data_IF_016799342438
#
_entry.id   IF_016799342438
#
_cell.length_a   1.000
_cell.length_b   1.000
_cell.length_c   1.000
_cell.angle_alpha   90.00
_cell.angle_beta   90.00
_cell.angle_gamma   90.00
#
_symmetry.space_group_name_H-M   'P 1'
#
loop_
_entity.id
_entity.type
_entity.pdbx_description
1 polymer ?
#
# COMPACT_ATOMS: atom_id res chain seq x y z
N UNK A 1 -16.91 -2.47 -9.85
CA UNK A 1 -16.61 -3.75 -10.47
C UNK A 1 -15.23 -4.56 -10.08
N UNK A 2 -14.73 -5.26 -9.56
CA UNK A 2 -13.34 -5.82 -8.50
C UNK A 2 -12.40 -5.86 -9.86
N UNK A 3 -11.26 -5.29 -9.19
CA UNK A 3 -9.98 -4.91 -10.33
C UNK A 3 -9.39 -6.55 -9.83
N UNK A 4 -9.79 -7.02 -8.70
CA UNK A 4 -8.96 -8.02 -8.51
C UNK A 4 -10.19 -9.02 -7.66
N UNK A 5 -10.39 -10.46 -8.38
CA UNK A 5 -11.01 -11.28 -8.04
C UNK A 5 -10.52 -12.73 -7.65
N UNK A 6 -10.74 -13.40 -6.36
CA UNK A 6 -10.20 -14.59 -5.89
C UNK A 6 -11.54 -15.98 -6.23
N UNK A 7 -11.05 -16.65 -6.30
CA UNK A 7 -12.01 -18.12 -5.55
C UNK A 7 -10.98 -19.12 -5.32
N UNK A 8 -11.28 -19.30 -4.50
CA UNK A 8 -10.49 -20.70 -3.75
C UNK A 8 -8.63 -20.71 -3.92
N UNK A 9 -8.00 -19.37 -3.88
CA UNK A 9 -6.86 -19.18 -4.56
C UNK A 9 -5.76 -20.02 -3.72
N UNK A 10 -5.25 -21.09 -4.12
CA UNK A 10 -3.96 -21.96 -3.42
C UNK A 10 -2.50 -21.30 -3.91
N UNK A 11 -1.48 -20.80 -3.29
CA UNK A 11 -0.37 -21.38 -3.95
C UNK A 11 0.82 -22.11 -3.17
N UNK A 12 1.31 -22.93 -3.89
CA UNK A 12 2.46 -24.05 -2.99
C UNK A 12 3.91 -23.44 -3.43
N UNK A 13 5.05 -23.27 -2.89
CA UNK A 13 6.14 -22.94 -3.19
C UNK A 13 6.70 -25.15 -2.92
N UNK A 14 7.25 -25.39 -4.07
CA UNK A 14 7.79 -26.62 -4.45
C UNK A 14 9.18 -26.41 -4.41
N UNK A 15 9.98 -27.12 -3.34
CA UNK A 15 11.42 -27.30 -3.40
C UNK A 15 11.75 -28.65 -3.70
N UNK A 16 13.13 -28.77 -4.70
CA UNK A 16 13.11 -30.40 -4.68
C UNK A 16 13.28 -31.08 -3.77
N UNK A 17 13.22 -31.95 -3.31
CA UNK A 17 13.34 -33.18 -2.30
C UNK A 17 12.69 -32.49 -0.99
N UNK A 18 11.53 -31.36 -0.57
CA UNK A 18 11.37 -31.47 0.47
C UNK A 18 9.68 -30.93 0.19
N UNK A 19 9.03 -31.20 1.08
CA UNK A 19 7.73 -31.10 1.45
C UNK A 19 6.78 -29.83 0.37
N UNK A 20 6.08 -29.72 0.11
CA UNK A 20 5.51 -28.23 -0.31
C UNK A 20 5.41 -27.05 0.86
N UNK A 21 5.62 -26.27 0.60
CA UNK A 21 5.32 -25.03 1.77
C UNK A 21 3.84 -24.15 1.41
N UNK A 22 2.96 -24.34 1.82
CA UNK A 22 1.43 -23.79 1.65
C UNK A 22 1.55 -23.07 1.92
N UNK A 23 1.59 -21.34 1.28
CA UNK A 23 1.83 -20.20 1.42
C UNK A 23 0.47 -19.59 1.25
N UNK A 24 -0.38 -19.74 0.70
CA UNK A 24 -1.77 -19.41 0.41
C UNK A 24 -2.74 -20.58 0.39
N UNK A 25 -3.83 -20.40 1.04
CA UNK A 25 -4.58 -21.71 1.45
C UNK A 25 -6.35 -21.13 1.51
N UNK A 26 -6.89 -21.89 -0.17
CA UNK A 26 -8.40 -21.23 -0.49
C UNK A 26 -8.81 -20.09 0.15
N UNK A 27 -8.40 -18.80 -0.43
CA UNK A 27 -8.45 -17.37 -0.83
C UNK A 27 -9.70 -17.33 -1.59
N UNK A 28 -10.67 -16.54 -1.28
CA UNK A 28 -11.90 -15.57 -1.79
C UNK A 28 -11.50 -14.61 -1.10
N UNK A 29 -11.56 -13.74 -2.20
CA UNK A 29 -11.69 -12.35 -1.84
C UNK A 29 -11.98 -11.24 -3.21
N UNK A 30 -12.03 -10.23 -3.05
CA UNK A 30 -12.39 -9.15 -3.69
C UNK A 30 -11.43 -7.80 -3.67
N UNK A 31 -10.86 -7.23 -4.39
CA UNK A 31 -10.40 -5.63 -4.13
C UNK A 31 -10.76 -4.55 -5.27
N UNK A 32 -11.45 -4.07 -4.88
CA UNK A 32 -12.37 -2.79 -6.07
C UNK A 32 -11.54 -1.55 -5.69
N UNK A 33 -11.28 -0.72 -6.60
CA UNK A 33 -10.89 0.60 -7.10
C UNK A 33 -10.75 1.33 -5.39
N UNK A 34 -9.76 2.48 -4.59
CA UNK A 34 -10.07 2.79 -3.55
C UNK A 34 -8.62 1.75 -3.32
N UNK A 35 -8.56 2.18 -1.22
CA UNK A 35 -7.23 2.04 -1.05
C UNK A 35 -7.61 0.98 0.04
N UNK A 36 -7.11 -0.34 -0.52
CA UNK A 36 -7.47 -1.84 0.54
C UNK A 36 -6.05 -1.88 1.06
N UNK A 37 -6.04 -2.78 2.56
CA UNK A 37 -4.73 -2.93 3.51
C UNK A 37 -5.36 -3.98 3.79
N UNK A 38 -3.57 -4.75 3.04
CA UNK A 38 -3.39 -6.45 3.58
C UNK A 38 -2.56 -6.64 4.80
N UNK A 39 -2.70 -7.04 6.03
CA UNK A 39 -2.70 -7.02 7.35
C UNK A 39 -2.27 -8.40 7.61
N UNK A 40 -1.25 -8.75 8.92
CA UNK A 40 -1.10 -9.52 9.10
C UNK A 40 0.41 -10.08 9.67
N UNK A 41 0.83 -10.88 10.45
CA UNK A 41 1.78 -11.32 11.27
C UNK A 41 3.30 -11.62 9.66
N UNK A 42 4.41 -11.39 9.84
CA UNK A 42 5.21 -12.02 8.91
C UNK A 42 5.20 -13.58 8.59
N UNK A 43 5.51 -14.18 7.41
CA UNK A 43 5.11 -14.88 7.39
C UNK A 43 3.42 -15.77 6.88
N UNK A 44 2.45 -14.69 7.26
CA UNK A 44 1.26 -15.00 6.61
C UNK A 44 0.84 -14.95 5.23
N UNK A 45 1.72 -14.58 4.08
CA UNK A 45 1.93 -15.34 3.15
C UNK A 45 1.09 -14.00 2.27
N UNK A 46 1.47 -12.34 2.59
CA UNK A 46 0.86 -11.05 2.12
C UNK A 46 1.78 -10.96 0.22
N UNK A 47 3.00 -11.35 1.28
CA UNK A 47 4.12 -10.69 0.00
C UNK A 47 3.76 -12.02 -1.22
N UNK A 48 3.45 -13.29 -1.08
CA UNK A 48 2.75 -14.22 -1.67
C UNK A 48 1.45 -14.14 -2.79
N UNK A 49 1.10 -13.41 -1.78
CA UNK A 49 -0.49 -12.61 -2.25
C UNK A 49 -0.35 -11.67 -3.17
N UNK A 50 0.56 -10.62 -3.37
CA UNK A 50 0.81 -9.60 -3.97
C UNK A 50 1.52 -9.46 -5.09
N UNK A 51 2.72 -10.65 -5.15
CA UNK A 51 2.95 -11.19 -6.26
C UNK A 51 2.24 -12.36 -7.60
N UNK A 52 0.87 -12.20 -6.87
CA UNK A 52 0.10 -13.00 -7.93
C UNK A 52 -0.85 -11.90 -8.55
N UNK A 53 -0.89 -10.55 -7.79
CA UNK A 53 -1.66 -9.84 -8.81
C UNK A 53 -0.78 -8.94 -10.31
N UNK A 54 0.66 -9.43 -10.20
CA UNK A 54 1.22 -9.16 -11.30
C UNK A 54 1.76 -10.04 -12.48
N UNK A 55 0.94 -11.68 -11.76
CA UNK A 55 1.41 -12.68 -12.55
C UNK A 55 2.96 -13.17 -12.38
N UNK A 56 3.77 -12.54 -11.52
CA UNK A 56 4.97 -13.38 -11.08
C UNK A 56 4.74 -14.79 -10.63
N UNK A 57 3.93 -14.67 -9.39
CA UNK A 57 3.69 -16.20 -9.22
C UNK A 57 1.99 -16.52 -9.44
N UNK A 58 1.81 -17.11 -9.74
CA UNK A 58 0.67 -17.88 -10.81
C UNK A 58 0.06 -18.95 -10.00
N UNK A 59 -1.79 -19.40 -9.46
CA UNK A 59 -1.69 -20.12 -8.46
C UNK A 59 -1.75 -21.55 -9.00
N UNK A 60 -1.34 -22.19 -8.15
CA UNK A 60 -1.24 -23.80 -8.02
C UNK A 60 -2.38 -24.38 -7.75
N UNK A 61 -3.61 -23.92 -7.66
CA UNK A 61 -5.18 -24.28 -7.80
C UNK A 61 -5.87 -23.08 -7.54
N UNK A 62 -7.41 -23.13 -7.29
CA UNK A 62 -8.30 -22.12 -7.49
C UNK A 62 -8.17 -21.19 -9.10
N UNK A 63 -8.81 -20.14 -8.64
CA UNK A 63 -8.50 -18.90 -10.07
C UNK A 63 -8.05 -17.31 -9.39
N UNK A 64 -7.96 -16.64 -9.97
CA UNK A 64 -7.64 -15.17 -9.85
C UNK A 64 -7.80 -14.64 -11.21
N UNK A 65 -8.64 -13.49 -11.00
CA UNK A 65 -8.87 -12.61 -12.00
C UNK A 65 -8.05 -11.24 -11.65
N UNK A 66 -7.64 -10.44 -12.48
CA UNK A 66 -6.61 -9.27 -12.21
C UNK A 66 -7.28 -8.45 -13.38
N UNK A 67 -7.97 -7.56 -13.06
CA UNK A 67 -8.28 -6.55 -14.30
C UNK A 67 -9.08 -7.92 -15.36
N UNK A 68 -8.81 -7.54 -16.64
CA UNK A 68 -8.98 -8.80 -17.61
C UNK A 68 -9.04 -9.97 -17.89
N UNK A 69 -7.70 -9.95 -17.13
CA UNK A 69 -6.65 -11.54 -16.84
C UNK A 69 -6.81 -12.32 -16.24
N UNK A 70 -7.46 -13.91 -16.30
CA UNK A 70 -7.45 -14.73 -15.44
C UNK A 70 -6.53 -15.69 -15.68
N UNK A 71 -6.06 -15.99 -14.49
CA UNK A 71 -5.32 -17.56 -13.83
C UNK A 71 -5.74 -18.26 -13.12
N UNK A 72 -5.81 -19.75 -13.97
CA UNK A 72 -6.48 -21.13 -13.62
C UNK A 72 -5.29 -21.69 -13.23
N UNK A 73 -5.37 -22.35 -11.68
CA UNK A 73 -4.55 -23.08 -11.10
C UNK A 73 -3.80 -23.85 -11.89
N UNK A 74 -2.70 -24.19 -11.65
CA UNK A 74 -1.83 -24.84 -12.65
C UNK A 74 -1.41 -24.96 -13.95
N UNK A 75 -1.89 -23.95 -14.51
CA UNK A 75 -1.87 -23.68 -15.80
C UNK A 75 -0.98 -22.55 -15.92
N UNK A 76 0.08 -21.97 -16.68
CA UNK A 76 1.22 -21.10 -16.76
C UNK A 76 0.64 -20.46 -18.15
N UNK A 77 0.51 -19.18 -17.51
CA UNK A 77 0.16 -18.02 -18.71
C UNK A 77 1.50 -17.11 -19.05
N UNK A 78 1.89 -16.67 -20.00
CA UNK A 78 2.92 -15.94 -20.45
C UNK A 78 2.11 -14.75 -21.34
N UNK A 79 3.02 -13.74 -21.74
CA UNK A 79 2.85 -12.64 -22.23
C UNK A 79 2.24 -11.93 -21.59
N UNK A 80 2.66 -11.77 -19.97
CA UNK A 80 1.73 -10.80 -19.37
C UNK A 80 2.79 -9.15 -18.98
N UNK A 81 3.23 -8.87 -19.96
CA UNK A 81 3.79 -7.09 -20.66
C UNK A 81 2.69 -6.45 -20.36
N UNK A 82 1.34 -6.77 -20.79
CA UNK A 82 0.75 -5.59 -20.50
C UNK A 82 0.26 -5.37 -19.20
N UNK A 83 -0.09 -6.50 -18.29
CA UNK A 83 -0.44 -6.70 -17.03
C UNK A 83 0.21 -6.00 -16.51
N UNK A 84 1.13 -6.25 -16.62
CA UNK A 84 2.48 -5.48 -15.53
C UNK A 84 2.53 -3.69 -15.97
N UNK A 85 2.33 -3.82 -16.78
CA UNK A 85 2.31 -2.50 -17.51
C UNK A 85 1.12 -1.26 -16.32
N UNK A 86 -0.08 -2.15 -16.31
CA UNK A 86 -1.55 -1.64 -15.27
C UNK A 86 -1.36 -1.90 -14.00
N UNK A 87 -0.45 -2.83 -13.74
CA UNK A 87 -0.32 -3.64 -12.05
C UNK A 87 1.32 -3.28 -11.97
N UNK A 88 1.53 -1.88 -11.15
CA UNK A 88 2.97 -1.87 -10.29
C UNK A 88 2.96 -2.19 -9.71
N UNK A 89 4.05 -3.33 -9.02
CA UNK A 89 4.26 -3.74 -7.64
C UNK A 89 5.91 -2.92 -7.47
N UNK A 90 5.25 -2.38 -6.41
CA UNK A 90 6.82 -2.00 -5.26
C UNK A 90 7.21 -2.80 -3.93
N UNK A 91 8.36 -3.87 -4.07
CA UNK A 91 8.56 -4.88 -3.05
C UNK A 91 9.11 -4.02 -1.59
N UNK A 92 9.41 -4.72 -0.89
CA UNK A 92 9.74 -4.29 0.36
C UNK A 92 10.95 -3.79 0.87
N UNK A 93 12.09 -3.86 -0.34
CA UNK A 93 13.04 -2.37 -0.25
C UNK A 93 12.87 -2.28 -1.53
N UNK A 94 12.17 -0.90 -2.01
CA UNK A 94 12.21 -0.90 -3.25
C UNK A 94 13.28 0.24 -3.91
N UNK A 95 14.17 0.59 -2.78
CA UNK A 95 15.66 1.00 -3.40
C UNK A 95 16.99 0.09 -4.05
N UNK A 96 16.41 -1.20 -3.83
CA UNK A 96 17.21 -2.29 -4.46
C UNK A 96 16.87 -2.34 -5.98
N UNK A 97 15.63 -1.79 -6.14
CA UNK A 97 15.13 -1.61 -8.15
C UNK A 97 15.82 -0.64 -8.71
N UNK A 98 16.44 0.36 -8.00
CA UNK A 98 17.18 1.41 -8.80
C UNK A 98 18.77 0.76 -9.12
N UNK A 99 18.84 1.26 -10.60
CA UNK A 99 20.00 0.47 -10.90
C UNK A 99 20.71 1.25 -12.28
N UNK A 100 20.31 2.31 -12.70
CA UNK A 100 20.64 3.37 -13.54
C UNK A 100 21.37 4.44 -13.18
N UNK A 101 22.45 5.20 -13.96
CA UNK A 101 23.30 5.92 -13.73
C UNK A 101 22.22 7.49 -12.65
N UNK A 102 21.44 7.95 -13.41
CA UNK A 102 20.61 8.58 -13.20
C UNK A 102 18.92 8.47 -12.63
N UNK A 103 18.69 8.95 -12.09
CA UNK A 103 17.25 9.30 -11.12
C UNK A 103 16.23 9.06 -12.43
N UNK A 104 16.26 10.13 -13.60
CA UNK A 104 16.00 10.26 -14.41
C UNK A 104 15.62 8.72 -15.58
N UNK A 105 16.90 8.47 -15.86
CA UNK A 105 16.52 6.90 -16.62
C UNK A 105 16.10 5.99 -15.84
N UNK A 106 16.57 5.93 -14.20
CA UNK A 106 15.48 4.99 -13.76
C UNK A 106 13.81 4.68 -13.48
N UNK A 107 13.38 6.27 -13.87
CA UNK A 107 12.18 6.86 -14.27
C UNK A 107 11.87 6.58 -15.64
N UNK A 108 11.94 6.17 -16.03
CA UNK A 108 11.97 6.36 -17.74
C UNK A 108 12.05 4.84 -17.99
N UNK A 109 13.04 3.85 -17.59
CA UNK A 109 12.98 2.58 -17.81
C UNK A 109 11.99 1.91 -17.82
N UNK A 110 10.69 1.87 -17.08
CA UNK A 110 9.69 0.96 -17.12
C UNK A 110 8.75 1.60 -18.32
N UNK A 111 8.43 2.83 -18.70
CA UNK A 111 7.91 3.71 -20.02
C UNK A 111 8.61 3.42 -20.75
N UNK A 112 9.41 3.30 -21.15
CA UNK A 112 10.71 3.15 -22.36
C UNK A 112 9.93 1.31 -22.71
N UNK A 113 9.94 0.68 -21.63
CA UNK A 113 10.33 -1.38 -21.76
C UNK A 113 8.69 -1.37 -21.91
N UNK A 114 7.28 -0.61 -21.92
CA UNK A 114 6.44 -0.26 -22.18
C UNK A 114 6.08 -0.41 -23.35
N UNK A 115 6.87 0.56 -24.28
CA UNK A 115 6.86 1.16 -25.82
C UNK A 115 6.81 2.07 -25.69
N UNK A 116 6.79 3.20 -24.63
CA UNK A 116 6.99 4.40 -24.76
C UNK A 116 7.78 5.22 -25.72
N UNK A 117 7.56 6.56 -26.00
CA UNK A 117 9.10 7.34 -26.85
C UNK A 117 9.97 8.08 -25.80
N UNK A 118 10.93 7.85 -26.15
CA UNK A 118 11.73 8.91 -24.83
C UNK A 118 11.36 10.04 -24.68
N UNK A 119 10.52 10.78 -25.46
CA UNK A 119 10.21 12.49 -24.68
C UNK A 119 9.05 12.05 -24.09
N UNK A 120 8.40 11.25 -24.17
CA UNK A 120 6.79 10.70 -23.31
C UNK A 120 7.07 10.23 -22.07
N UNK A 121 8.39 9.18 -22.33
CA UNK A 121 9.23 8.61 -21.24
C UNK A 121 9.55 9.77 -19.74
N UNK A 122 10.45 10.89 -20.48
CA UNK A 122 10.87 11.96 -19.74
C UNK A 122 9.69 12.74 -19.18
N UNK A 123 8.82 13.06 -19.93
CA UNK A 123 7.79 13.35 -18.86
C UNK A 123 6.79 12.90 -18.05
N UNK A 124 6.78 12.01 -18.45
CA UNK A 124 5.96 10.54 -17.12
C UNK A 124 6.73 10.99 -15.97
N UNK A 125 8.62 10.53 -16.05
CA UNK A 125 9.42 10.59 -15.32
C UNK A 125 8.86 12.12 -14.59
N UNK A 126 9.47 13.01 -14.98
CA UNK A 126 9.27 14.72 -14.18
C UNK A 126 7.51 14.98 -13.26
N UNK A 127 6.11 13.96 -14.23
CA UNK A 127 5.24 13.98 -13.52
C UNK A 127 5.23 12.84 -12.15
N UNK A 128 5.65 11.78 -12.54
CA UNK A 128 5.84 10.99 -11.19
C UNK A 128 6.97 11.37 -10.39
N UNK A 129 7.76 11.75 -10.41
CA UNK A 129 9.15 12.53 -9.67
C UNK A 129 7.84 13.94 -8.71
N UNK A 130 7.35 14.72 -9.17
CA UNK A 130 6.57 15.55 -9.07
C UNK A 130 5.36 14.71 -7.81
N UNK A 131 4.77 13.78 -8.23
CA UNK A 131 3.60 13.31 -7.25
C UNK A 131 4.28 12.65 -5.84
N UNK A 132 5.60 12.34 -5.95
CA UNK A 132 6.07 11.62 -4.74
C UNK A 132 6.88 13.07 -3.89
N UNK A 133 6.82 14.39 -3.69
CA UNK A 133 7.06 15.20 -3.94
C UNK A 133 8.51 15.70 -3.54
N UNK A 134 9.01 15.13 -4.75
CA UNK A 134 10.63 15.67 -5.20
C UNK A 134 11.16 16.69 -5.99
N UNK A 135 11.89 17.38 -5.90
CA UNK A 135 12.23 18.45 -7.39
C UNK A 135 12.95 17.93 -8.12
N UNK A 136 12.69 18.58 -9.47
CA UNK A 136 13.11 18.14 -10.50
C UNK A 136 14.66 17.89 -10.84
N UNK A 137 15.24 18.78 -9.99
CA UNK A 137 16.84 18.81 -9.56
C UNK A 137 17.01 17.63 -9.20
N UNK A 138 16.62 16.67 -8.99
CA UNK A 138 17.04 14.85 -8.52
C UNK A 138 17.44 14.36 -9.69
N UNK A 139 16.20 14.95 -10.49
CA UNK A 139 16.70 13.60 -12.09
C UNK A 139 17.86 13.66 -12.21
N UNK A 140 18.65 14.72 -12.47
CA UNK A 140 20.34 14.35 -12.76
C UNK A 140 20.91 13.62 -12.05
N UNK A 141 20.55 13.47 -10.37
CA UNK A 141 21.56 13.02 -9.48
C UNK A 141 21.68 11.60 -9.71
N UNK A 142 22.67 10.64 -9.25
CA UNK A 142 22.51 9.33 -9.20
C UNK A 142 21.51 9.02 -8.03
N UNK A 143 20.94 8.08 -8.22
CA UNK A 143 20.29 7.32 -7.16
C UNK A 143 20.99 7.11 -5.82
N UNK A 144 22.21 6.67 -5.86
CA UNK A 144 22.99 6.00 -4.00
C UNK A 144 23.45 7.26 -3.64
N UNK A 145 23.44 8.33 -4.61
CA UNK A 145 23.82 10.11 -3.21
C UNK A 145 22.51 10.00 -2.87
N UNK A 146 21.31 9.83 -2.98
CA UNK A 146 20.32 10.41 -2.37
C UNK A 146 20.10 9.61 -1.17
N UNK A 147 19.48 10.49 0.01
CA UNK A 147 19.05 10.15 1.40
C UNK A 147 18.27 9.13 0.87
N UNK A 148 18.08 8.23 2.24
CA UNK A 148 17.30 6.93 2.42
C UNK A 148 15.86 7.34 2.33
N UNK A 149 15.23 8.43 2.47
CA UNK A 149 14.01 8.69 1.85
C UNK A 149 13.57 9.31 0.90
N UNK A 150 14.84 9.57 0.32
CA UNK A 150 14.51 10.27 -1.19
C UNK A 150 14.86 9.01 -2.32
N UNK A 151 15.58 8.26 -1.91
CA UNK A 151 16.03 6.94 -2.57
C UNK A 151 14.33 5.94 -2.96
N UNK A 152 13.73 5.89 -1.66
CA UNK A 152 12.79 5.23 -1.72
C UNK A 152 11.45 6.09 -2.48
N UNK A 153 11.25 7.18 -2.13
CA UNK A 153 10.42 8.50 -2.96
C UNK A 153 10.66 7.97 -4.54
N UNK A 154 12.21 7.55 -5.00
CA UNK A 154 12.47 7.51 -6.54
C UNK A 154 11.96 6.01 -6.72
N UNK A 155 12.52 5.26 -6.28
CA UNK A 155 11.83 3.72 -6.29
C UNK A 155 10.14 3.49 -6.65
N UNK A 156 9.52 4.49 -5.87
CA UNK A 156 7.91 4.47 -5.77
C UNK A 156 7.35 5.32 -7.22
N UNK A 157 8.14 6.55 -7.73
CA UNK A 157 8.05 7.30 -8.31
C UNK A 157 8.66 6.37 -9.99
N UNK A 158 9.27 5.50 -9.97
CA UNK A 158 9.66 4.31 -11.09
C UNK A 158 8.83 3.45 -11.45
N UNK A 159 7.40 3.14 -10.53
CA UNK A 159 6.36 2.11 -10.69
C UNK A 159 5.20 3.17 -10.69
N UNK A 160 4.89 4.71 -10.35
CA UNK A 160 4.50 5.35 -10.99
C UNK A 160 4.15 5.89 -12.26
N UNK A 161 5.51 5.98 -12.80
CA UNK A 161 6.19 6.35 -14.37
C UNK A 161 5.33 5.85 -14.81
N UNK A 162 4.45 4.74 -14.92
CA UNK A 162 3.95 3.68 -15.99
C UNK A 162 2.39 4.11 -15.48
N UNK A 163 1.94 4.84 -15.03
CA UNK A 163 0.86 5.15 -14.80
C UNK A 163 -0.44 3.78 -14.69
N UNK A 164 0.01 2.81 -13.27
CA UNK A 164 -0.26 1.68 -13.23
C UNK A 164 -1.77 1.98 -12.76
N UNK A 165 -3.12 1.34 -13.19
CA UNK A 165 -4.47 1.18 -12.81
C UNK A 165 -4.50 0.87 -11.36
N UNK A 166 -3.84 -0.74 -10.90
CA UNK A 166 -3.29 -0.77 -9.56
C UNK A 166 -2.39 -0.32 -9.11
N UNK A 167 -2.27 -0.44 -8.41
CA UNK A 167 -0.60 -0.22 -7.78
C UNK A 167 -0.52 -0.60 -6.18
N UNK A 168 0.40 -1.93 -6.42
CA UNK A 168 1.00 -3.09 -5.62
C UNK A 168 1.75 -2.52 -4.43
N UNK A 169 2.11 -2.57 -3.24
CA UNK A 169 2.99 -2.28 -2.11
C UNK A 169 3.21 -3.31 -1.12
N UNK A 170 4.66 -3.32 -0.69
CA UNK A 170 4.76 -4.14 0.35
C UNK A 170 5.72 -3.88 1.30
N UNK A 171 5.08 -3.78 2.32
CA UNK A 171 5.93 -2.64 3.02
C UNK A 171 6.39 -1.49 2.85
N UNK A 172 5.78 -0.69 2.34
CA UNK A 172 6.74 0.49 1.47
C UNK A 172 7.02 1.02 3.11
N UNK A 173 6.21 1.61 3.91
CA UNK A 173 6.90 2.20 5.35
C UNK A 173 8.00 2.30 5.98
N UNK A 174 8.28 0.89 5.87
CA UNK A 174 8.91 -0.31 7.08
C UNK A 174 10.23 0.47 7.95
N UNK A 175 10.84 1.41 6.80
CA UNK A 175 12.44 1.94 7.12
C UNK A 175 12.28 3.51 7.16
N UNK A 176 11.14 4.45 6.89
CA UNK A 176 10.73 5.44 7.00
C UNK A 176 10.79 5.98 8.18
N UNK A 177 11.33 7.27 8.67
CA UNK A 177 10.73 8.17 9.73
C UNK A 177 9.14 8.79 10.00
N UNK A 178 8.56 8.82 10.67
CA UNK A 178 7.44 9.35 10.92
C UNK A 178 6.76 10.04 9.51
N UNK A 179 7.61 11.26 9.67
CA UNK A 179 7.07 11.97 8.65
C UNK A 179 6.56 11.35 6.80
N UNK A 180 8.05 10.92 7.07
CA UNK A 180 8.24 10.79 5.64
C UNK A 180 7.12 9.01 5.45
N UNK A 181 6.49 8.34 6.26
CA UNK A 181 5.41 7.84 6.46
C UNK A 181 4.18 8.49 6.07
N UNK A 182 3.78 9.31 6.69
CA UNK A 182 2.39 9.98 6.90
C UNK A 182 2.47 10.83 5.33
N UNK A 183 3.50 11.12 4.91
CA UNK A 183 3.56 11.79 3.53
C UNK A 183 2.94 10.59 2.19
N UNK A 184 3.93 10.03 2.37
CA UNK A 184 3.49 8.42 1.47
C UNK A 184 2.25 8.03 1.87
N UNK A 185 1.33 7.68 2.98
CA UNK A 185 0.23 7.54 2.99
C UNK A 185 -0.92 8.86 2.24
N UNK A 186 -0.39 9.73 2.80
CA UNK A 186 -1.69 10.42 1.83
C UNK A 186 -1.28 10.42 0.48
N UNK A 187 0.04 10.28 0.21
CA UNK A 187 0.19 10.72 -1.28
C UNK A 187 -0.37 9.23 -2.06
N UNK A 188 -0.49 8.08 -1.37
CA UNK A 188 -1.24 7.22 -2.13
C UNK A 188 -3.10 6.82 -1.63
N UNK A 189 -3.63 7.64 -0.61
CA UNK A 189 -4.80 7.92 -0.79
C UNK A 189 -5.02 9.08 -1.78
N UNK A 190 -4.33 9.90 -1.73
CA UNK A 190 -4.30 11.15 -2.82
C UNK A 190 -4.58 10.40 -4.13
N UNK A 191 -3.73 9.06 -4.65
CA UNK A 191 -3.89 8.60 -5.96
C UNK A 191 -5.12 7.78 -5.99
N UNK A 192 -5.50 7.68 -5.05
CA UNK A 192 -7.46 6.83 -4.90
C UNK A 192 -8.34 7.86 -5.42
N UNK A 193 -8.21 8.78 -4.41
CA UNK A 193 -9.37 9.73 -4.26
C UNK A 193 -9.51 10.58 -5.18
N UNK A 194 -8.30 11.17 -6.24
CA UNK A 194 -8.55 11.92 -6.66
C UNK A 194 -8.30 11.80 -8.17
N UNK A 195 -7.46 10.68 -8.16
CA UNK A 195 -6.99 9.92 -9.81
C UNK A 195 -7.78 8.42 -10.01
N UNK A 196 -8.68 8.13 -9.16
CA UNK A 196 -9.61 7.15 -9.21
C UNK A 196 -8.85 5.42 -9.00
N UNK A 197 -7.31 5.35 -9.21
CA UNK A 197 -6.23 4.43 -9.02
C UNK A 197 -6.94 3.32 -7.99
N UNK A 198 -6.49 2.51 -8.39
CA UNK A 198 -6.78 1.11 -6.72
C UNK A 198 -5.07 1.07 -6.17
N UNK A 199 -5.26 1.08 -4.93
CA UNK A 199 -4.11 1.03 -4.40
C UNK A 199 -4.22 -0.55 -2.94
N UNK A 200 -3.35 -1.38 -2.82
CA UNK A 200 -2.85 -2.57 -2.09
C UNK A 200 -1.88 -2.06 -1.14
N UNK A 201 -1.95 -1.72 -0.26
CA UNK A 201 -0.80 -2.21 0.52
C UNK A 201 -0.39 -3.03 1.34
N UNK A 202 0.68 -3.94 1.88
CA UNK A 202 0.75 -4.45 2.63
C UNK A 202 1.36 -4.17 3.86
N UNK A 203 0.68 -3.79 5.04
CA UNK A 203 1.87 -3.69 6.34
C UNK A 203 1.35 -4.42 7.54
N UNK A 204 2.24 -4.08 8.97
CA UNK A 204 1.85 -4.80 9.96
C UNK A 204 1.44 -3.86 10.98
N UNK A 205 1.56 -2.00 10.62
CA UNK A 205 1.04 -1.37 11.03
C UNK A 205 0.08 -0.61 10.76
N UNK A 206 -1.27 -1.04 11.56
CA UNK A 206 -2.71 -0.69 11.69
C UNK A 206 -2.77 0.54 11.54
N UNK A 207 -2.01 1.65 13.00
CA UNK A 207 -1.84 2.86 13.19
C UNK A 207 -1.88 3.80 11.93
N UNK A 208 -0.60 3.48 10.92
CA UNK A 208 -0.40 4.26 9.84
C UNK A 208 -1.74 4.71 8.93
N UNK A 209 -2.12 3.31 8.78
CA UNK A 209 -3.60 3.34 7.43
C UNK A 209 -4.48 3.21 7.81
N UNK A 210 -4.84 3.18 9.17
CA UNK A 210 -6.48 3.05 9.75
C UNK A 210 -7.81 4.54 8.87
N UNK A 211 -6.94 5.31 9.22
CA UNK A 211 -7.14 6.36 9.24
C UNK A 211 -7.77 6.32 7.27
N UNK A 212 -7.21 6.29 6.89
CA UNK A 212 -7.17 6.49 5.32
C UNK A 212 -7.30 4.96 4.07
N UNK A 213 -7.05 3.82 4.66
CA UNK A 213 -8.14 2.98 4.15
C UNK A 213 -8.74 2.57 3.98
N UNK A 214 -10.21 1.72 3.14
CA UNK A 214 -11.52 1.64 2.62
C UNK A 214 -11.67 0.15 2.91
N UNK A 215 -10.95 -0.28 2.81
CA UNK A 215 -11.42 -2.08 3.38
C UNK A 215 -9.65 -2.39 3.50
N UNK A 216 -9.77 -3.47 4.72
CA UNK A 216 -9.11 -4.75 5.60
C UNK A 216 -9.61 -6.07 4.97
N UNK A 217 -8.21 -6.58 4.49
CA UNK A 217 -7.71 -8.13 4.33
C UNK A 217 -6.82 -8.15 5.40
N UNK A 218 -7.40 -9.32 6.62
CA UNK A 218 -6.34 -9.61 8.04
C UNK A 218 -5.83 -11.15 7.49
N UNK A 219 -4.97 -11.28 6.85
CA UNK A 219 -4.21 -12.65 7.17
C UNK A 219 -2.91 -13.57 8.14
N UNK A 220 -3.79 -14.44 8.08
CA UNK A 220 -3.07 -15.45 9.07
C UNK A 220 -2.59 -16.88 8.70
N UNK A 221 -1.53 -17.76 8.87
CA UNK A 221 -1.04 -18.96 8.11
C UNK A 221 -1.51 -18.91 6.88
N UNK A 222 -1.35 -18.08 5.77
CA UNK A 222 -2.50 -18.06 4.27
C UNK A 222 -3.61 -18.44 4.16
N UNK A 223 -4.37 -17.90 5.22
CA UNK A 223 -5.98 -17.78 4.88
C UNK A 223 -6.64 -16.37 5.11
N UNK A 224 -7.62 -15.81 4.46
CA UNK A 224 -7.98 -14.74 4.84
C UNK A 224 -8.86 -15.12 6.42
N UNK A 225 -8.67 -14.50 7.47
CA UNK A 225 -9.58 -14.42 8.55
C UNK A 225 -10.34 -13.49 8.79
N UNK A 226 -10.37 -11.90 8.64
CA UNK A 226 -10.90 -11.23 8.03
C UNK A 226 -11.13 -10.19 6.89
N UNK A 227 -12.34 -9.77 5.88
CA UNK A 227 -12.03 -8.87 5.09
C UNK A 227 -13.29 -8.31 5.14
N UNK A 228 -13.21 -6.64 5.22
CA UNK A 228 -14.32 -5.89 5.52
C UNK A 228 -13.93 -4.12 5.21
N UNK A 229 -14.90 -3.27 5.95
CA UNK A 229 -14.60 -2.11 6.06
C UNK A 229 -13.94 -1.61 7.39
N UNK A 230 -13.62 -0.31 7.50
CA UNK A 230 -13.18 0.04 9.08
C UNK A 230 -13.96 -0.19 10.13
N UNK A 231 -15.25 0.01 9.89
CA UNK A 231 -15.95 0.19 11.28
C UNK A 231 -16.25 -1.70 11.38
N UNK A 232 -16.33 -2.57 10.37
CA UNK A 232 -16.55 -3.51 10.82
C UNK A 232 -14.83 -4.19 11.37
N UNK A 233 -13.86 -4.19 11.22
CA UNK A 233 -12.58 -4.07 11.87
C UNK A 233 -12.63 -3.88 13.12
N UNK A 234 -12.75 -2.80 13.47
CA UNK A 234 -13.13 -2.14 14.60
C UNK A 234 -13.68 -2.86 15.84
N UNK A 235 -14.98 -3.46 15.53
CA UNK A 235 -15.54 -4.86 16.13
C UNK A 235 -14.87 -6.32 16.41
N UNK A 236 -13.97 -5.85 15.88
CA UNK A 236 -12.90 -7.78 15.68
C UNK A 236 -11.74 -7.49 16.03
N UNK A 237 -11.38 -6.52 17.22
CA UNK A 237 -9.74 -6.57 18.33
C UNK A 237 -8.71 -7.94 18.32
N UNK A 238 -9.84 -9.40 18.48
CA UNK A 238 -9.32 -10.51 19.04
C UNK A 238 -8.92 -10.96 17.58
N UNK A 239 -9.29 -10.89 16.65
CA UNK A 239 -8.82 -11.24 15.09
C UNK A 239 -7.44 -10.14 14.84
N UNK A 240 -7.32 -8.83 15.04
CA UNK A 240 -6.37 -8.64 14.76
C UNK A 240 -4.85 -8.91 16.15
N UNK A 241 -5.41 -8.73 17.66
CA UNK A 241 -4.75 -9.77 18.16
C UNK A 241 -4.21 -11.31 17.58
N UNK A 242 -4.65 -11.81 17.28
CA UNK A 242 -4.79 -13.27 17.14
C UNK A 242 -3.86 -13.65 15.66
N UNK A 243 -4.13 -12.16 14.60
CA UNK A 243 -3.14 -11.95 13.61
C UNK A 243 -1.94 -11.36 13.95
N UNK A 244 -1.54 -11.06 15.30
CA UNK A 244 -0.06 -10.40 15.52
C UNK A 244 -0.29 -8.63 15.03
N UNK A 245 -1.20 -8.38 14.74
CA UNK A 245 -1.57 -6.90 14.61
C UNK A 245 -1.68 -6.21 16.01
N UNK A 246 -0.85 -4.85 16.33
CA UNK A 246 -1.15 -4.37 17.58
C UNK A 246 -2.18 -3.16 17.25
N UNK A 247 -3.47 -3.35 18.27
CA UNK A 247 -4.63 -2.44 17.87
C UNK A 247 -3.91 -1.37 18.34
N UNK A 248 -3.87 -0.55 17.74
CA UNK A 248 -3.60 1.39 17.59
C UNK A 248 -4.39 2.32 18.80
N UNK A 249 -3.70 2.82 19.85
CA UNK A 249 -4.13 3.31 21.34
C UNK A 249 -5.66 4.04 21.05
N UNK A 250 -5.81 4.58 19.40
CA UNK A 250 -6.80 5.46 19.39
C UNK A 250 -7.80 4.42 19.28
N UNK A 251 -7.47 3.54 18.36
CA UNK A 251 -8.99 2.43 18.56
C UNK A 251 -8.99 1.27 20.19
N UNK A 252 -8.20 1.71 20.61
CA UNK A 252 -8.18 1.41 22.34
C UNK A 252 -9.24 1.88 22.96
N UNK A 253 -9.05 3.54 22.86
CA UNK A 253 -9.64 4.17 23.76
C UNK A 253 -10.87 4.46 22.64
N UNK A 254 -11.16 4.50 21.24
CA UNK A 254 -12.95 4.34 21.06
C UNK A 254 -13.21 2.90 21.76
N UNK A 255 -13.02 2.11 21.36
CA UNK A 255 -13.75 0.93 22.10
C UNK A 255 -13.85 1.19 23.44
N UNK A 256 -12.66 1.70 24.56
CA UNK A 256 -13.05 1.82 26.04
C UNK A 256 -14.27 3.60 26.29
N UNK A 257 -14.32 4.40 25.43
CA UNK A 257 -14.97 5.14 25.35
C UNK A 257 -16.84 4.76 24.87
N UNK A 258 -16.60 4.00 23.89
CA UNK A 258 -17.86 3.10 23.29
C UNK A 258 -18.52 2.21 24.40
N UNK A 259 -17.79 1.62 25.27
CA UNK A 259 -18.32 0.55 26.90
C UNK A 259 -18.56 1.55 27.55
N UNK A 260 -17.98 2.91 28.06
CA UNK A 260 -18.66 3.70 28.85
C UNK A 260 -19.69 5.15 28.63
N UNK A 261 -19.80 4.93 27.17
CA UNK A 261 -20.99 5.93 27.00
C UNK A 261 -21.72 5.46 26.11
N UNK A 262 -22.23 4.41 25.59
CA UNK A 262 -22.86 3.84 24.49
C UNK A 262 -22.46 4.85 23.50
N UNK A 263 -21.68 5.29 23.46
CA UNK A 263 -21.45 5.73 21.69
C UNK A 263 -21.34 5.17 20.86
N UNK A 264 -21.74 4.73 19.60
CA UNK A 264 -21.41 4.09 18.36
C UNK A 264 -19.91 3.84 18.06
N UNK A 265 -19.58 3.17 18.12
CA UNK A 265 -17.52 2.88 17.09
C UNK A 265 -17.31 4.03 16.26
N UNK A 266 -18.29 4.06 15.51
CA UNK A 266 -17.87 4.60 14.17
C UNK A 266 -18.43 6.09 14.20
N UNK A 267 -18.85 6.55 15.14
CA UNK A 267 -18.86 8.22 15.47
C UNK A 267 -17.76 9.04 15.90
N UNK A 268 -16.69 7.71 16.75
CA UNK A 268 -15.53 8.39 17.54
C UNK A 268 -13.95 8.38 16.49
N UNK A 269 -13.72 9.08 16.82
CA UNK A 269 -12.27 9.67 16.29
C UNK A 269 -10.92 8.27 16.30
N UNK A 270 -10.60 7.98 14.63
CA UNK A 270 -9.88 7.40 14.27
C UNK A 270 -8.39 7.72 14.58
N UNK A 271 -8.02 8.91 14.65
CA UNK A 271 -6.63 9.46 14.48
C UNK A 271 -6.89 10.54 16.17
N UNK A 272 -5.14 10.55 16.27
CA UNK A 272 -4.99 11.57 17.32
C UNK A 272 -5.41 13.01 17.24
N UNK A 273 -5.97 13.62 16.05
CA UNK A 273 -6.04 14.65 15.80
C UNK A 273 -7.50 15.07 16.42
N UNK A 274 -8.10 14.14 15.92
CA UNK A 274 -9.55 14.23 15.81
C UNK A 274 -10.52 13.59 17.03
N UNK A 275 -8.93 12.99 17.87
CA UNK A 275 -9.35 12.80 19.22
C UNK A 275 -9.36 14.12 20.26
N UNK A 276 -8.33 14.87 19.73
CA UNK A 276 -7.96 16.45 20.33
C UNK A 276 -9.14 17.20 19.88
N UNK A 277 -9.29 17.48 19.08
CA UNK A 277 -11.15 17.80 18.85
C UNK A 277 -12.56 17.28 19.60
N UNK A 278 -11.96 16.43 19.16
CA UNK A 278 -13.47 15.76 20.06
C UNK A 278 -13.37 15.72 21.93
N UNK A 279 -12.55 15.75 22.17
CA UNK A 279 -12.17 16.16 23.84
C UNK A 279 -12.32 17.43 23.63
N UNK A 280 -11.59 18.40 23.37
CA UNK A 280 -11.82 19.52 23.48
C UNK A 280 -13.43 20.33 22.99
N UNK A 281 -14.02 19.81 22.07
CA UNK A 281 -15.29 20.11 22.22
C UNK A 281 -16.03 19.72 23.65
N UNK A 282 -15.70 18.70 23.97
CA UNK A 282 -16.98 17.96 25.42
C UNK A 282 -15.92 18.99 26.82
N UNK A 283 -15.58 19.54 26.29
CA UNK A 283 -14.81 20.14 27.16
C UNK A 283 -14.94 21.90 27.70
N UNK A 284 -15.71 22.10 26.35
CA UNK A 284 -16.01 23.72 26.35
C UNK A 284 -14.64 24.32 26.15
N UNK A 285 -13.39 23.76 25.72
CA UNK A 285 -12.11 24.09 25.36
C UNK A 285 -12.71 25.13 23.73
N UNK A 286 -11.90 25.76 23.29
CA UNK A 286 -12.04 25.89 21.67
C UNK A 286 -11.01 24.89 21.07
N UNK A 287 -11.21 24.30 20.38
CA UNK A 287 -10.02 23.82 19.51
C UNK A 287 -8.86 24.39 19.37
N UNK A 288 -7.93 24.16 19.79
CA UNK A 288 -6.27 24.81 19.30
C UNK A 288 -5.93 24.45 17.65
N UNK A 289 -6.50 26.40 17.15
CA UNK A 289 -6.52 26.44 15.87
C UNK A 289 -5.11 25.67 14.95
N UNK A 290 -5.45 24.98 14.01
CA UNK A 290 -4.31 24.09 13.62
C UNK A 290 -3.53 25.19 13.01
N UNK A 291 -1.97 25.08 13.62
CA UNK A 291 -1.13 26.03 12.95
C UNK A 291 -0.38 25.55 11.69
N UNK A 292 -0.83 26.11 10.88
CA UNK A 292 -0.74 25.83 9.69
C UNK A 292 1.10 26.27 10.23
N UNK A 293 2.13 25.63 10.02
CA UNK A 293 3.38 25.87 10.32
C UNK A 293 3.76 26.66 9.08
N UNK A 294 4.30 27.67 8.60
CA UNK A 294 4.78 28.20 7.84
C UNK A 294 6.20 27.81 7.62
N UNK A 295 6.52 26.68 5.99
CA UNK A 295 7.55 26.50 5.62
C UNK A 295 8.69 27.59 5.80
N UNK A 296 9.30 28.12 7.11
CA UNK A 296 10.41 29.05 7.29
C UNK A 296 11.03 29.00 6.15
N UNK A 297 11.28 29.72 5.67
CA UNK A 297 12.30 30.32 4.33
C UNK A 297 13.17 31.12 5.49
N UNK A 298 14.18 30.19 5.65
CA UNK A 298 15.49 30.76 5.98
C UNK A 298 16.22 30.60 4.50
N UNK A 299 16.25 32.53 4.05
CA UNK A 299 17.14 32.79 3.40
C UNK A 299 18.08 32.79 4.24
N UNK A 300 19.57 33.19 3.83
CA UNK A 300 20.46 33.90 4.04
C UNK A 300 21.55 33.79 5.05
N UNK A 301 22.92 33.67 5.18
CA UNK A 301 23.95 34.17 4.83
C UNK A 301 24.89 33.32 4.47
#
# INVERSE_FOLDING_TARGET
>A
MAIVHAERLTYDYMAQGQPPVHALQDLDFAVDSGFTVVLGSTGSGKSTLLQHFNGILQPTSGKLQVLEYTFEGGAKQSGLKPLRRRVGLVFQFPEHQLFEETVERDLMFGPIQFGAKPEAAAEAAREALAMVGLPSSVLEASPFELSGGQIRKVAIATVLASDPELLVLDEPTATLDPISRAELIRLLHGLCAQQGKAVVMVTHRLDEVFAYADRFILMKEGRIVFQGGRQELMRRPEELEAAGIEIPATLRLAALVAEKTGAPLDTLPADPAGWADWIAERLGMKAAGRAERPLDSREGD
#
